data_IF_668634013993
#
_entry.id   IF_668634013993
#
_cell.length_a   1.000
_cell.length_b   1.000
_cell.length_c   1.000
_cell.angle_alpha   90.00
_cell.angle_beta   90.00
_cell.angle_gamma   90.00
#
_symmetry.space_group_name_H-M   'P 1'
#
loop_
_entity.id
_entity.type
_entity.pdbx_description
1 polymer ?
#
# COMPACT_ATOMS: atom_id res chain seq x y z
N UNK A 1 -2.86 -7.67 30.47
CA UNK A 1 -2.93 -6.12 29.37
C UNK A 1 -1.89 -6.48 28.06
N UNK A 2 -0.22 -6.39 28.17
CA UNK A 2 0.12 -6.44 27.01
C UNK A 2 0.35 -7.80 26.21
N UNK A 3 -0.04 -8.82 26.70
CA UNK A 3 -0.34 -9.94 26.05
C UNK A 3 -1.59 -9.65 25.26
N UNK A 4 -2.26 -9.25 25.93
CA UNK A 4 -4.17 -9.61 25.56
C UNK A 4 -3.93 -8.51 24.01
N UNK A 5 -3.24 -7.33 24.42
CA UNK A 5 -2.85 -6.45 22.78
C UNK A 5 -2.53 -6.90 22.29
N UNK A 6 -1.38 -7.87 21.91
CA UNK A 6 -0.61 -8.33 20.87
C UNK A 6 -1.09 -9.29 19.99
N UNK A 7 -2.30 -10.23 21.38
CA UNK A 7 -2.87 -11.17 20.25
C UNK A 7 -4.51 -10.16 19.46
N UNK A 8 -5.07 -9.10 20.10
CA UNK A 8 -5.97 -8.63 19.36
C UNK A 8 -5.36 -8.02 18.01
N UNK A 9 -4.23 -7.24 18.02
CA UNK A 9 -3.11 -6.75 16.95
C UNK A 9 -2.92 -8.19 15.77
N UNK A 10 -2.37 -9.29 16.07
CA UNK A 10 -2.12 -10.23 14.77
C UNK A 10 -3.52 -10.75 14.58
N UNK A 11 -4.78 -10.82 15.35
CA UNK A 11 -5.86 -11.13 14.33
C UNK A 11 -6.44 -10.28 13.85
N UNK A 12 -6.06 -8.81 14.01
CA UNK A 12 -6.20 -7.92 12.80
C UNK A 12 -5.73 -8.18 11.70
N UNK A 13 -4.24 -8.11 11.76
CA UNK A 13 -4.06 -8.26 10.26
C UNK A 13 -4.03 -9.69 9.64
N UNK A 14 -4.40 -10.57 10.33
CA UNK A 14 -4.70 -11.63 9.67
C UNK A 14 -5.90 -11.43 8.46
N UNK A 15 -6.91 -10.78 9.35
CA UNK A 15 -8.29 -10.38 9.06
C UNK A 15 -8.06 -9.21 7.83
N UNK A 16 -7.31 -8.22 7.70
CA UNK A 16 -6.64 -7.57 7.00
C UNK A 16 -5.62 -8.07 5.34
N UNK A 17 -5.27 -8.92 5.90
CA UNK A 17 -4.74 -10.35 4.73
C UNK A 17 -6.10 -11.12 3.66
N UNK A 18 -6.85 -11.46 4.87
CA UNK A 18 -8.05 -11.92 3.80
C UNK A 18 -9.01 -11.47 3.37
N UNK A 19 -8.67 -10.46 3.56
CA UNK A 19 -9.53 -9.16 3.09
C UNK A 19 -9.00 -7.71 2.19
N UNK A 20 -7.41 -7.98 1.98
CA UNK A 20 -7.04 -7.79 0.58
C UNK A 20 -6.90 -9.03 -0.29
N UNK A 21 -6.73 -10.34 0.32
CA UNK A 21 -7.01 -11.17 -0.78
C UNK A 21 -7.95 -11.43 -1.27
N UNK A 22 -9.48 -11.73 -0.42
CA UNK A 22 -10.71 -11.66 -0.85
C UNK A 22 -11.07 -10.20 -1.82
N UNK A 23 -10.74 -8.97 -1.62
CA UNK A 23 -10.78 -7.67 -2.83
C UNK A 23 -10.21 -7.85 -3.52
N UNK A 24 -8.38 -8.38 -3.56
CA UNK A 24 -7.97 -8.67 -5.04
C UNK A 24 -8.76 -9.97 -5.97
N UNK A 25 -9.45 -11.22 -5.37
CA UNK A 25 -10.39 -12.16 -6.15
C UNK A 25 -11.46 -10.98 -6.71
N UNK A 26 -12.39 -10.28 -5.53
CA UNK A 26 -13.50 -9.96 -6.17
C UNK A 26 -13.17 -8.38 -7.33
N UNK A 27 -12.35 -7.80 -7.33
CA UNK A 27 -11.46 -7.08 -8.17
C UNK A 27 -11.44 -7.93 -10.05
N UNK A 28 -10.50 -8.80 -9.95
CA UNK A 28 -10.61 -9.97 -10.52
C UNK A 28 -11.51 -10.73 -10.96
N UNK A 29 -12.52 -10.99 -10.61
CA UNK A 29 -13.96 -11.61 -10.79
C UNK A 29 -14.32 -10.37 -11.78
N UNK A 30 -14.48 -8.63 -11.21
CA UNK A 30 -15.19 -7.88 -12.32
C UNK A 30 -14.40 -7.57 -13.41
N UNK A 31 -12.91 -7.84 -13.57
CA UNK A 31 -11.85 -7.67 -14.88
C UNK A 31 -12.48 -8.99 -15.79
N UNK A 32 -13.03 -9.72 -15.52
CA UNK A 32 -13.60 -11.09 -15.81
C UNK A 32 -14.48 -10.82 -16.82
N UNK A 33 -15.54 -9.78 -15.97
CA UNK A 33 -16.73 -9.66 -16.82
C UNK A 33 -16.23 -8.34 -17.59
N UNK A 34 -15.73 -7.04 -17.40
CA UNK A 34 -16.27 -5.95 -17.69
C UNK A 34 -14.56 -5.82 -18.86
N UNK A 35 -13.26 -6.90 -18.99
CA UNK A 35 -12.11 -6.93 -19.79
C UNK A 35 -11.50 -5.68 -19.52
N UNK A 36 -11.67 -4.81 -18.65
CA UNK A 36 -10.75 -3.98 -18.42
C UNK A 36 -9.80 -4.21 -17.61
N UNK A 37 -8.56 -3.66 -18.45
CA UNK A 37 -7.35 -3.86 -18.22
C UNK A 37 -6.96 -3.14 -16.75
N UNK A 38 -7.70 -2.01 -16.62
CA UNK A 38 -7.51 -1.39 -15.27
C UNK A 38 -7.95 -2.19 -14.09
N UNK A 39 -9.18 -2.94 -14.07
CA UNK A 39 -9.43 -3.57 -13.24
C UNK A 39 -8.13 -4.89 -12.76
N UNK A 40 -7.82 -5.22 -14.18
CA UNK A 40 -6.38 -6.14 -13.52
C UNK A 40 -5.77 -6.06 -12.90
N UNK A 41 -5.42 -4.42 -13.55
CA UNK A 41 -4.12 -3.60 -12.66
C UNK A 41 -4.46 -3.11 -10.88
N UNK A 42 -5.37 -3.31 -10.80
CA UNK A 42 -5.74 -3.00 -9.26
C UNK A 42 -5.70 -3.83 -7.96
N UNK A 43 -6.44 -5.32 -9.09
CA UNK A 43 -6.47 -6.73 -8.68
C UNK A 43 -4.53 -7.19 -8.33
N UNK A 44 -3.96 -6.82 -9.08
CA UNK A 44 -2.26 -7.37 -9.34
C UNK A 44 -2.06 -6.54 -8.04
N UNK A 45 -2.27 -5.30 -7.83
CA UNK A 45 -1.58 -4.34 -6.66
C UNK A 45 -2.13 -5.00 -5.31
N UNK A 46 -3.23 -4.97 -5.15
CA UNK A 46 -3.48 -5.86 -3.90
C UNK A 46 -3.04 -6.87 -3.78
N UNK A 47 -3.43 -7.80 -4.29
CA UNK A 47 -2.35 -9.16 -4.35
C UNK A 47 -0.70 -8.88 -3.60
N UNK A 48 0.10 -8.38 -4.83
CA UNK A 48 1.66 -8.14 -4.68
C UNK A 48 1.14 -7.56 -3.21
N UNK A 49 0.84 -6.53 -2.75
CA UNK A 49 0.79 -5.42 -1.80
C UNK A 49 0.18 -6.35 -0.44
N UNK A 50 -1.04 -7.56 -0.29
CA UNK A 50 -0.90 -8.68 0.53
C UNK A 50 0.52 -9.82 0.50
N UNK A 51 1.16 -10.30 -0.52
CA UNK A 51 2.86 -10.51 -0.23
C UNK A 51 3.75 -9.63 0.96
N UNK A 52 3.55 -8.25 0.54
CA UNK A 52 4.22 -7.19 1.07
C UNK A 52 3.88 -7.06 2.65
N UNK A 53 2.51 -7.46 3.05
CA UNK A 53 2.25 -7.60 4.23
C UNK A 53 2.37 -8.74 4.65
N UNK A 54 2.29 -10.23 4.20
CA UNK A 54 2.97 -11.52 4.80
C UNK A 54 4.37 -11.05 5.02
N UNK A 55 5.23 -10.67 4.31
CA UNK A 55 6.80 -10.18 4.37
C UNK A 55 6.77 -9.57 6.24
N UNK A 56 6.20 -8.14 5.84
CA UNK A 56 6.45 -7.58 7.22
C UNK A 56 5.36 -7.96 8.41
N UNK A 57 4.53 -8.95 8.25
CA UNK A 57 3.92 -9.73 9.33
C UNK A 57 5.07 -10.81 9.96
N UNK A 58 5.16 -11.59 9.03
CA UNK A 58 6.76 -12.32 9.96
C UNK A 58 8.00 -11.65 10.28
N UNK A 59 8.21 -10.39 9.67
CA UNK A 59 9.47 -9.46 10.46
C UNK A 59 9.39 -9.07 11.45
N UNK A 60 7.74 -8.88 11.74
CA UNK A 60 7.65 -8.40 13.26
C UNK A 60 6.78 -9.31 14.30
N UNK A 61 6.34 -10.18 13.76
CA UNK A 61 5.69 -11.17 14.99
C UNK A 61 6.61 -12.48 14.78
N UNK A 62 7.30 -12.70 14.13
CA UNK A 62 7.93 -14.08 14.30
C UNK A 62 9.69 -13.44 14.58
N UNK A 63 10.11 -12.57 14.07
CA UNK A 63 11.61 -12.41 14.40
C UNK A 63 11.99 -10.84 14.88
N UNK A 64 10.52 -10.09 15.95
CA UNK A 64 10.53 -9.29 16.72
C UNK A 64 11.22 -8.31 16.35
N UNK A 65 11.37 -7.91 14.35
CA UNK A 65 11.49 -6.35 14.38
C UNK A 65 10.69 -5.27 14.40
N UNK A 66 11.45 -4.38 15.04
CA UNK A 66 10.41 -3.27 15.76
C UNK A 66 10.77 -1.43 14.97
N UNK A 67 11.38 -1.57 13.94
CA UNK A 67 11.65 -0.28 13.26
C UNK A 67 13.00 0.42 13.49
N UNK A 68 14.10 -0.13 14.57
CA UNK A 68 14.84 0.40 15.42
C UNK A 68 16.26 -0.39 14.65
N UNK A 69 15.97 -1.36 14.54
CA UNK A 69 17.85 -1.79 14.11
C UNK A 69 17.61 -1.66 12.93
N UNK A 70 18.93 -1.39 12.53
CA UNK A 70 19.43 -0.80 11.45
C UNK A 70 19.53 -2.11 10.61
N UNK A 71 19.50 -2.37 9.14
CA UNK A 71 19.76 -3.43 8.52
C UNK A 71 20.60 -4.43 9.03
N UNK A 72 19.77 -5.63 9.57
CA UNK A 72 20.51 -6.34 10.25
C UNK A 72 21.05 -7.47 8.83
N UNK A 73 22.16 -6.98 8.20
CA UNK A 73 22.96 -7.60 7.00
C UNK A 73 23.58 -9.18 8.00
N UNK A 74 24.07 -9.24 9.00
CA UNK A 74 24.58 -10.94 9.84
C UNK A 74 22.78 -11.55 9.90
N UNK A 75 21.68 -11.13 9.39
CA UNK A 75 20.73 -11.68 9.18
C UNK A 75 20.16 -11.88 7.78
N UNK A 76 20.55 -13.03 7.10
CA UNK A 76 19.77 -12.76 5.67
C UNK A 76 18.37 -12.67 5.37
N UNK A 77 17.74 -13.97 6.56
CA UNK A 77 16.33 -13.45 6.07
C UNK A 77 15.36 -12.39 6.47
N UNK A 78 15.76 -12.04 7.38
CA UNK A 78 15.28 -10.44 7.82
C UNK A 78 15.54 -9.86 6.71
N UNK A 79 17.00 -9.35 6.11
CA UNK A 79 16.94 -8.98 4.68
C UNK A 79 16.63 -9.03 3.40
N UNK A 80 16.09 -10.15 3.34
CA UNK A 80 14.87 -10.74 1.91
C UNK A 80 13.83 -10.56 2.38
N UNK A 81 13.26 -10.38 3.71
CA UNK A 81 11.60 -10.17 4.04
C UNK A 81 11.79 -8.53 3.64
N UNK A 82 12.62 -7.60 4.33
CA UNK A 82 12.73 -6.13 4.13
C UNK A 82 12.49 -6.06 2.40
N UNK A 83 14.02 -6.36 1.84
CA UNK A 83 13.80 -6.10 0.60
C UNK A 83 12.30 -7.32 -0.15
N UNK A 84 11.61 -7.65 0.17
CA UNK A 84 10.44 -8.44 -0.60
C UNK A 84 9.22 -7.71 -0.06
N UNK A 85 8.95 -6.93 1.15
CA UNK A 85 8.30 -6.10 1.67
C UNK A 85 7.98 -5.16 0.09
N UNK A 86 9.38 -4.24 0.40
CA UNK A 86 9.35 -3.35 -0.84
C UNK A 86 9.39 -3.32 -1.74
N UNK A 87 9.98 -4.34 -2.48
CA UNK A 87 9.84 -4.97 -3.49
C UNK A 87 8.31 -5.11 -4.23
N UNK A 88 7.28 -5.91 -3.35
CA UNK A 88 6.26 -6.03 -4.14
C UNK A 88 5.05 -4.93 -3.78
N UNK A 89 5.34 -4.66 -2.55
CA UNK A 89 4.92 -2.69 -2.35
C UNK A 89 5.25 -1.59 -4.15
N UNK A 90 5.93 -1.66 -4.00
CA UNK A 90 6.41 -0.86 -4.96
C UNK A 90 6.12 -1.19 -6.50
N UNK A 91 6.02 -3.02 -7.05
CA UNK A 91 5.74 -3.11 -8.10
C UNK A 91 4.70 -2.79 -8.19
N UNK A 92 3.72 -3.49 -7.36
CA UNK A 92 2.15 -2.93 -7.38
C UNK A 92 2.26 -1.98 -7.59
N UNK A 93 2.09 -0.53 -6.99
CA UNK A 93 2.61 0.35 -7.30
C UNK A 93 2.53 1.07 -8.15
N UNK A 94 3.72 0.65 -8.83
CA UNK A 94 3.97 0.68 -10.50
C UNK A 94 3.18 0.09 -11.35
N UNK A 95 2.50 -0.95 -11.30
CA UNK A 95 1.51 -1.85 -12.09
C UNK A 95 0.12 -0.64 -12.02
N UNK A 96 0.04 -0.30 -11.02
CA UNK A 96 -1.37 0.44 -10.81
C UNK A 96 -1.45 1.96 -11.38
N UNK A 97 -0.14 2.73 -11.32
CA UNK A 97 0.10 3.79 -12.08
C UNK A 97 0.38 3.70 -13.47
N UNK A 98 1.25 2.36 -13.95
CA UNK A 98 1.28 2.16 -15.55
C UNK A 98 0.17 2.21 -16.30
N UNK A 99 -1.07 1.54 -15.52
CA UNK A 99 -1.67 1.02 -16.09
C UNK A 99 -3.11 2.31 -16.15
N UNK A 100 -3.22 3.39 -15.43
CA UNK A 100 -4.01 4.45 -14.65
C UNK A 100 -3.36 5.29 -15.95
N UNK A 101 -2.04 6.05 -16.34
CA UNK A 101 -1.10 6.48 -17.28
C UNK A 101 -1.60 6.50 -18.66
N UNK A 102 -1.61 4.79 -18.97
CA UNK A 102 -1.43 4.46 -19.92
C UNK A 102 -3.33 4.66 -20.72
N UNK A 103 -4.01 4.19 -19.34
CA UNK A 103 -5.29 3.80 -20.55
C UNK A 103 -6.47 5.16 -19.90
N UNK A 104 -6.34 5.86 -18.38
CA UNK A 104 -7.13 6.92 -17.98
C UNK A 104 -6.59 8.26 -18.39
N UNK A 105 -5.22 8.52 -17.62
CA UNK A 105 -4.99 9.89 -17.58
C UNK A 105 -4.08 10.31 -18.60
N UNK A 106 -3.10 9.29 -19.29
CA UNK A 106 -2.35 10.05 -20.14
C UNK A 106 -1.44 10.62 -19.93
N UNK A 107 -0.68 10.99 -18.18
CA UNK A 107 0.47 11.41 -18.11
C UNK A 107 1.57 11.36 -18.79
N UNK A 108 1.98 11.00 -19.48
CA UNK A 108 3.26 9.91 -20.09
C UNK A 108 4.16 9.16 -19.49
N UNK A 109 3.66 8.52 -18.43
CA UNK A 109 3.99 7.68 -16.96
C UNK A 109 5.02 8.64 -16.36
N UNK A 110 5.11 9.44 -15.80
CA UNK A 110 5.24 10.32 -15.17
C UNK A 110 5.13 9.57 -13.41
N UNK A 111 4.06 8.80 -13.29
CA UNK A 111 4.08 8.69 -11.66
C UNK A 111 4.76 6.71 -12.04
N UNK A 112 4.55 6.33 -12.69
CA UNK A 112 5.09 4.91 -13.02
C UNK A 112 6.96 5.07 -12.66
N UNK A 113 7.28 6.06 -14.10
CA UNK A 113 8.85 6.32 -13.44
C UNK A 113 9.32 6.72 -11.89
N UNK A 114 8.57 7.42 -11.96
CA UNK A 114 8.98 7.86 -10.22
C UNK A 114 8.66 7.16 -9.66
N UNK A 115 7.57 5.65 -9.48
CA UNK A 115 7.38 4.44 -8.70
C UNK A 115 9.21 4.16 -8.71
N UNK A 116 9.32 3.46 -10.22
CA UNK A 116 10.88 3.12 -10.35
C UNK A 116 11.83 3.42 -9.79
N UNK A 117 11.99 5.01 -9.83
CA UNK A 117 13.03 5.70 -8.97
C UNK A 117 12.97 5.18 -7.61
N UNK A 118 11.72 5.57 -6.96
CA UNK A 118 11.61 5.54 -5.38
C UNK A 118 12.11 3.53 -5.34
N UNK A 119 11.45 3.09 -5.78
CA UNK A 119 12.04 1.41 -5.75
C UNK A 119 13.31 1.27 -5.92
N UNK A 120 14.29 1.66 -6.90
CA UNK A 120 15.41 1.79 -7.08
C UNK A 120 16.55 2.32 -5.79
N UNK A 121 16.10 3.48 -5.52
CA UNK A 121 16.54 4.46 -3.86
C UNK A 121 16.15 3.48 -3.24
N UNK A 122 15.04 2.74 -2.69
CA UNK A 122 14.58 2.04 -2.04
C UNK A 122 15.21 0.61 -1.83
N UNK A 123 16.01 0.30 -2.49
CA UNK A 123 16.78 -0.79 -2.69
C UNK A 123 18.20 -0.38 -2.61
N UNK A 124 18.55 0.62 -2.64
CA UNK A 124 19.77 0.69 -2.54
C UNK A 124 20.12 1.06 -1.33
N UNK A 125 19.29 2.04 -0.52
CA UNK A 125 19.17 1.76 1.07
C UNK A 125 19.68 0.75 1.91
N UNK A 126 19.74 -0.41 1.15
CA UNK A 126 19.88 -1.70 2.48
C UNK A 126 21.64 -1.78 2.04
N UNK A 127 22.08 -1.12 0.71
CA UNK A 127 23.28 -1.52 0.73
C UNK A 127 24.36 -0.27 1.13
N UNK A 128 23.54 0.95 0.93
CA UNK A 128 24.18 2.05 1.48
C UNK A 128 23.12 3.05 2.07
N UNK A 129 23.24 2.89 3.53
CA UNK A 129 22.31 3.53 4.20
C UNK A 129 22.32 5.12 4.27
N UNK A 130 23.77 5.50 4.14
CA UNK A 130 23.77 7.20 4.73
C UNK A 130 23.25 7.65 3.29
N UNK A 131 22.53 8.81 4.12
CA UNK A 131 22.05 10.07 3.12
C UNK A 131 20.78 9.28 2.42
N UNK A 132 20.64 8.72 1.76
CA UNK A 132 19.44 8.14 0.86
C UNK A 132 17.96 8.13 1.26
N UNK A 133 18.03 8.15 2.99
CA UNK A 133 16.38 8.32 2.70
C UNK A 133 15.99 9.81 2.72
N UNK A 134 17.31 11.08 2.56
CA UNK A 134 16.78 12.79 2.33
C UNK A 134 16.21 12.18 0.77
N UNK A 135 17.02 11.81 0.31
CA UNK A 135 16.81 11.33 -1.54
C UNK A 135 15.71 10.71 -1.86
N UNK A 136 15.21 10.35 -1.18
CA UNK A 136 13.38 9.44 -0.94
C UNK A 136 12.36 10.20 -0.83
N UNK A 137 12.51 11.17 -0.05
CA UNK A 137 11.74 11.90 0.45
C UNK A 137 10.87 12.93 -0.69
N UNK A 138 11.67 13.26 -1.70
CA UNK A 138 11.06 14.40 -2.81
C UNK A 138 10.54 13.36 -3.59
N UNK A 139 9.97 12.15 -3.65
CA UNK A 139 9.92 10.84 -5.02
C UNK A 139 8.75 10.18 -4.14
N UNK A 140 8.96 10.03 -2.67
CA UNK A 140 7.92 9.69 -2.06
C UNK A 140 6.40 9.81 -1.94
N UNK A 141 6.52 11.59 -1.49
CA UNK A 141 5.11 12.22 -1.29
C UNK A 141 4.73 12.37 -2.83
N UNK A 142 4.87 12.23 -3.85
CA UNK A 142 4.34 12.38 -5.43
C UNK A 142 3.51 11.11 -5.57
N UNK A 143 4.46 10.10 -5.41
CA UNK A 143 4.23 8.50 -5.52
C UNK A 143 3.31 8.10 -4.38
N UNK A 144 3.11 8.61 -3.43
CA UNK A 144 2.03 8.51 -2.70
C UNK A 144 0.69 9.21 -2.87
N UNK A 145 0.88 10.22 -2.90
CA UNK A 145 -0.55 10.95 -3.24
C UNK A 145 -0.74 11.08 -4.83
N UNK A 146 -0.35 10.85 -5.61
CA UNK A 146 -0.63 11.08 -6.62
C UNK A 146 -1.91 9.83 -7.49
N UNK A 147 -1.64 8.96 -6.63
CA UNK A 147 -3.09 8.17 -6.98
C UNK A 147 -4.42 8.76 -6.59
N UNK A 148 -4.23 9.36 -5.26
CA UNK A 148 -5.98 9.89 -4.83
C UNK A 148 -6.22 11.38 -5.82
N UNK A 149 -4.78 12.03 -6.10
CA UNK A 149 -4.79 13.04 -6.98
C UNK A 149 -5.18 13.14 -8.23
N UNK A 150 -4.95 11.54 -9.04
CA UNK A 150 -5.29 10.98 -10.45
C UNK A 150 -7.08 11.10 -10.16
N UNK A 151 -7.38 10.07 -9.39
CA UNK A 151 -8.58 10.02 -8.80
C UNK A 151 -9.79 11.06 -8.20
N UNK A 152 -8.76 12.11 -7.91
CA UNK A 152 -10.06 13.46 -7.85
C UNK A 152 -9.95 13.95 -9.02
N UNK A 153 -9.02 14.14 -9.92
CA UNK A 153 -8.77 14.77 -11.65
C UNK A 153 -10.38 13.87 -12.21
N UNK A 154 -10.26 12.39 -12.23
CA UNK A 154 -11.21 11.74 -12.89
C UNK A 154 -12.65 12.25 -12.33
N UNK A 155 -12.81 12.23 -10.97
CA UNK A 155 -13.84 12.87 -10.18
C UNK A 155 -14.21 14.00 -11.03
N UNK A 156 -13.37 15.17 -11.39
CA UNK A 156 -13.70 16.44 -11.58
C UNK A 156 -14.05 16.33 -12.93
N UNK A 157 -13.26 15.83 -13.55
CA UNK A 157 -14.51 15.57 -15.24
C UNK A 157 -15.17 14.60 -15.54
N UNK A 158 -15.17 14.10 -14.71
CA UNK A 158 -16.44 13.36 -14.55
C UNK A 158 -17.98 13.48 -14.25
N UNK A 159 -19.68 12.73 -14.48
CA UNK A 159 -20.86 13.08 -13.88
C UNK A 159 -21.18 11.76 -13.51
N UNK A 160 -22.43 12.05 -12.93
CA UNK A 160 -22.94 10.72 -12.40
C UNK A 160 -22.37 9.81 -11.65
N UNK A 161 -22.52 8.65 -11.63
CA UNK A 161 -21.83 7.45 -10.83
C UNK A 161 -20.43 7.50 -11.28
N UNK A 162 -19.81 7.38 -12.47
CA UNK A 162 -18.40 7.59 -12.54
C UNK A 162 -17.75 8.64 -11.41
N UNK A 163 -18.08 9.44 -11.13
CA UNK A 163 -17.89 10.96 -10.69
C UNK A 163 -17.79 10.25 -9.01
N UNK A 164 -19.12 9.73 -8.10
CA UNK A 164 -19.14 9.10 -7.07
C UNK A 164 -18.34 7.75 -6.71
N UNK A 165 -18.09 7.14 -7.75
CA UNK A 165 -17.02 6.06 -7.29
C UNK A 165 -15.78 6.68 -7.63
N UNK A 166 -15.44 7.36 -8.39
CA UNK A 166 -14.10 7.69 -8.53
C UNK A 166 -13.81 8.60 -7.02
N UNK A 167 -14.62 9.40 -6.48
CA UNK A 167 -14.40 10.03 -5.38
C UNK A 167 -13.93 8.28 -4.03
N UNK A 168 -15.04 7.65 -4.19
CA UNK A 168 -14.53 6.53 -2.79
C UNK A 168 -13.72 5.89 -3.02
N UNK A 169 -13.05 5.85 -4.12
CA UNK A 169 -11.42 5.16 -4.68
C UNK A 169 -10.79 6.19 -4.08
N UNK A 170 -10.87 7.56 -4.32
CA UNK A 170 -9.99 8.63 -3.41
C UNK A 170 -9.39 8.18 -2.61
N UNK A 171 -10.99 8.47 -1.69
CA UNK A 171 -11.35 7.98 -0.24
C UNK A 171 -10.61 7.19 -0.22
N UNK A 172 -11.07 5.78 -0.27
CA UNK A 172 -10.20 4.54 -0.20
C UNK A 172 -8.71 4.20 0.06
N UNK A 173 -8.27 5.07 -1.00
CA UNK A 173 -6.55 4.82 -1.08
C UNK A 173 -6.13 6.12 -0.01
N UNK A 174 -6.50 7.03 -0.14
CA UNK A 174 -6.37 7.95 1.41
C UNK A 174 -5.97 7.40 2.83
N UNK A 175 -7.35 6.68 2.85
CA UNK A 175 -7.20 5.70 3.94
C UNK A 175 -6.14 4.74 3.99
N UNK A 176 -6.07 3.86 2.65
CA UNK A 176 -5.33 2.39 2.89
C UNK A 176 -3.89 2.79 2.39
N UNK A 177 -3.68 3.83 2.35
CA UNK A 177 -2.18 5.02 2.31
C UNK A 177 -1.87 5.74 3.87
N UNK A 178 -2.61 5.85 4.66
CA UNK A 178 -2.47 5.76 6.00
C UNK A 178 -2.56 4.74 6.67
N UNK A 179 -3.17 3.86 6.32
CA UNK A 179 -2.77 2.47 6.97
C UNK A 179 -1.37 1.72 6.66
N UNK A 180 -1.03 2.65 5.43
CA UNK A 180 0.50 1.84 5.16
C UNK A 180 1.57 2.51 6.24
N UNK A 181 1.41 3.78 6.01
CA UNK A 181 2.24 4.64 6.98
C UNK A 181 2.50 4.20 8.78
N UNK A 182 1.00 3.99 9.40
CA UNK A 182 0.34 3.67 10.38
C UNK A 182 1.21 1.93 10.44
N UNK A 183 1.76 1.57 9.58
CA UNK A 183 2.16 0.01 9.78
C UNK A 183 3.64 -0.10 8.88
N UNK A 184 4.13 0.85 8.67
CA UNK A 184 5.36 0.50 8.79
C UNK A 184 6.29 0.73 10.15
N UNK A 185 7.03 -0.14 10.68
CA UNK A 185 7.48 -0.44 11.89
C UNK A 185 8.85 0.97 11.62
N UNK A 186 9.59 1.38 10.81
CA UNK A 186 10.32 2.38 11.18
C UNK A 186 9.49 3.96 11.42
N UNK A 187 8.36 4.09 10.64
CA UNK A 187 7.35 5.36 10.53
C UNK A 187 6.74 5.27 12.55
N UNK A 188 6.43 4.01 12.66
CA UNK A 188 5.95 4.26 14.31
C UNK A 188 7.40 4.23 15.36
N UNK A 189 8.41 3.98 15.16
CA UNK A 189 9.49 4.04 16.38
C UNK A 189 9.58 6.05 15.64
N UNK A 190 9.70 6.85 14.69
CA UNK A 190 10.10 8.27 14.85
C UNK A 190 9.03 8.73 14.30
N UNK A 191 8.24 8.68 13.77
CA UNK A 191 7.05 9.99 13.25
C UNK A 191 5.61 9.84 14.99
N UNK A 192 5.57 8.68 15.09
CA UNK A 192 4.34 7.94 15.86
C UNK A 192 4.97 7.96 17.58
N UNK A 193 6.08 8.31 17.63
CA UNK A 193 6.56 7.81 18.81
C UNK A 193 6.02 8.51 19.96
N UNK A 194 5.16 9.76 20.05
CA UNK A 194 4.43 10.50 20.67
C UNK A 194 3.04 9.83 21.08
N UNK A 195 2.58 9.07 20.07
CA UNK A 195 1.40 8.52 20.17
C UNK A 195 1.19 7.42 21.13
N UNK A 196 -0.22 6.96 22.07
CA UNK A 196 0.21 5.77 23.01
C UNK A 196 0.21 4.40 21.93
N UNK A 197 0.89 3.33 21.85
CA UNK A 197 1.25 2.60 21.49
C UNK A 197 0.00 1.57 20.71
N UNK A 198 -0.85 1.47 21.83
CA UNK A 198 -2.48 0.92 20.99
C UNK A 198 -3.01 1.38 19.65
N UNK A 199 -2.95 3.18 19.67
CA UNK A 199 -3.73 3.76 18.94
C UNK A 199 -2.96 3.37 17.79
N UNK A 200 -1.93 3.27 17.25
CA UNK A 200 -1.23 3.49 15.65
C UNK A 200 -0.99 1.86 15.32
N UNK A 201 -0.72 0.81 16.80
CA UNK A 201 -0.66 -0.75 16.26
C UNK A 201 -2.48 -1.51 15.46
N UNK A 202 -3.50 -0.92 16.43
CA UNK A 202 -4.63 -1.48 16.15
C UNK A 202 -5.27 -0.02 14.26
N UNK A 203 -4.71 1.05 14.56
CA UNK A 203 -4.70 1.64 13.11
C UNK A 203 -4.33 0.87 11.65
N UNK A 204 -3.64 0.90 11.67
CA UNK A 204 -2.70 0.19 10.82
C UNK A 204 -3.85 -0.57 10.18
N UNK A 205 -3.61 -2.01 10.45
CA UNK A 205 -4.48 -2.59 9.74
C UNK A 205 -6.34 -2.60 9.91
N UNK A 206 -7.06 -1.63 10.72
CA UNK A 206 -7.96 -1.25 10.63
C UNK A 206 -7.91 0.13 9.11
N UNK A 207 -7.38 0.48 9.20
CA UNK A 207 -7.59 1.54 8.02
C UNK A 207 -7.23 0.63 6.49
N UNK A 208 -6.45 -0.14 7.03
CA UNK A 208 -6.25 -0.98 5.52
C UNK A 208 -7.60 -2.00 5.13
N UNK A 209 -8.34 -2.24 5.84
CA UNK A 209 -9.56 -2.73 5.91
C UNK A 209 -10.51 -1.88 5.39
N UNK A 210 -10.86 -1.08 5.50
CA UNK A 210 -11.82 -0.05 5.16
C UNK A 210 -11.43 0.56 3.96
N UNK A 211 -9.88 0.85 3.63
CA UNK A 211 -9.21 1.21 2.12
C UNK A 211 -10.00 0.04 1.52
N UNK A 212 -9.68 -0.91 1.55
CA UNK A 212 -9.78 -2.04 0.30
C UNK A 212 -11.37 -2.29 0.19
N UNK A 213 -12.09 -2.40 1.79
CA UNK A 213 -13.77 -1.92 1.53
C UNK A 213 -13.98 -1.08 0.50
N UNK A 214 -14.00 0.39 0.24
CA UNK A 214 -14.10 1.51 -0.60
C UNK A 214 -13.24 1.45 -1.56
N UNK A 215 -12.54 0.51 -1.87
CA UNK A 215 -11.98 0.43 -3.18
C UNK A 215 -12.79 -0.48 -3.84
N UNK A 216 -13.39 -1.71 -3.34
CA UNK A 216 -14.26 -3.04 -3.93
C UNK A 216 -15.35 -2.19 -4.27
N UNK A 217 -15.86 -1.37 -3.64
CA UNK A 217 -17.59 -0.87 -3.28
C UNK A 217 -17.26 0.23 -4.69
N UNK A 218 -16.26 1.30 -4.80
CA UNK A 218 -15.77 1.83 -6.41
C UNK A 218 -15.73 1.07 -7.09
N UNK A 219 -15.19 0.32 -7.71
CA UNK A 219 -14.86 -0.86 -9.15
C UNK A 219 -16.54 -1.52 -8.80
N UNK A 220 -16.81 -2.20 -7.73
CA UNK A 220 -17.95 -2.86 -8.07
C UNK A 220 -19.62 -1.93 -8.79
N UNK A 221 -19.62 -0.98 -8.58
CA UNK A 221 -21.01 -0.33 -8.95
C UNK A 221 -20.45 0.21 -10.15
N UNK A 222 -19.29 0.52 -10.89
CA UNK A 222 -19.02 1.02 -12.17
C UNK A 222 -19.52 -0.42 -13.65
N UNK A 223 -19.75 -1.60 -12.86
CA UNK A 223 -19.96 -3.07 -13.50
C UNK A 223 -21.08 -2.80 -13.20
N UNK A 224 -22.19 -2.20 -12.58
CA UNK A 224 -23.33 -2.61 -12.55
C UNK A 224 -24.35 -1.50 -13.20
#
# INVERSE_FOLDING_TARGET
>A
MAHEFLVIEIVLWIITMVILGAGSIGILRIYRKDESKYSLGVALFLFLFLIARISVFFLVYSYGYDGTQQYLLPYPTLLWLQIGYNLFSYIGIFILYYVLERYIIKTRFIFAILTLILLTLSLTNYFVPENIFLYQVPFFIPVVLGFPAMYFYIASKSSGDVRKNSLIIAVGMIIFELGVVFAIPNAQATLLSSMAPVIYELLGPILHIIGVILLYMGYSRHSA
#
